data_IF_829521910351
#
_entry.id   IF_829521910351
#
_cell.length_a   1.000
_cell.length_b   1.000
_cell.length_c   1.000
_cell.angle_alpha   90.00
_cell.angle_beta   90.00
_cell.angle_gamma   90.00
#
_symmetry.space_group_name_H-M   'P 1'
#
loop_
_entity.id
_entity.type
_entity.pdbx_description
1 polymer ?
#
# COMPACT_ATOMS: atom_id res chain seq x y z
N UNK A 1 88.89 -29.33 26.23
CA UNK A 1 87.83 -30.33 26.75
C UNK A 1 86.10 -28.98 27.31
N UNK A 2 85.64 -28.59 26.20
CA UNK A 2 84.49 -28.59 25.62
C UNK A 2 83.72 -27.69 25.75
N UNK A 3 83.94 -26.78 24.65
CA UNK A 3 83.32 -25.47 24.02
C UNK A 3 82.16 -25.54 23.23
N UNK A 4 82.45 -27.23 22.57
CA UNK A 4 80.90 -27.03 21.11
C UNK A 4 79.65 -27.82 22.09
N UNK A 5 79.15 -28.11 23.21
CA UNK A 5 77.91 -28.50 23.86
C UNK A 5 77.03 -27.21 24.44
N UNK A 6 77.53 -26.01 24.14
CA UNK A 6 76.69 -24.69 24.58
C UNK A 6 75.99 -23.61 23.75
N UNK A 7 76.54 -24.34 21.96
CA UNK A 7 76.20 -24.00 21.23
C UNK A 7 74.98 -24.40 20.58
N UNK A 8 74.60 -26.06 21.10
CA UNK A 8 73.48 -26.46 20.39
C UNK A 8 72.23 -26.41 21.29
N UNK A 9 71.95 -25.70 22.05
CA UNK A 9 71.05 -25.56 23.48
C UNK A 9 70.32 -24.42 22.59
N UNK A 10 71.20 -23.33 22.38
CA UNK A 10 70.81 -21.51 21.87
C UNK A 10 70.02 -21.80 20.63
N UNK A 11 70.35 -22.41 19.81
CA UNK A 11 69.45 -22.98 18.32
C UNK A 11 68.26 -23.76 18.18
N UNK A 12 67.61 -24.44 19.31
CA UNK A 12 66.59 -24.72 19.64
C UNK A 12 65.32 -24.36 19.73
N UNK A 13 66.12 -23.32 20.98
CA UNK A 13 64.37 -22.14 21.47
C UNK A 13 63.93 -20.98 20.65
N UNK A 14 64.47 -20.89 19.03
CA UNK A 14 64.07 -19.79 17.84
C UNK A 14 63.39 -20.19 17.24
N UNK A 15 62.38 -21.54 17.14
CA UNK A 15 61.33 -22.17 16.34
C UNK A 15 59.64 -22.31 16.61
N UNK A 16 60.13 -21.77 17.75
CA UNK A 16 58.28 -22.07 18.55
C UNK A 16 57.22 -20.57 18.18
N UNK A 17 57.88 -19.92 17.30
CA UNK A 17 56.82 -18.63 17.20
C UNK A 17 55.91 -19.05 16.31
N UNK A 18 54.90 -20.28 17.31
CA UNK A 18 53.34 -20.37 16.39
C UNK A 18 52.53 -18.90 16.12
N UNK A 19 52.84 -18.37 15.27
CA UNK A 19 52.03 -17.13 15.17
C UNK A 19 50.65 -18.06 15.10
N UNK A 20 49.90 -17.61 16.16
CA UNK A 20 48.52 -17.94 16.55
C UNK A 20 47.77 -17.52 15.74
N UNK A 21 47.30 -17.26 14.34
CA UNK A 21 46.71 -17.00 13.77
C UNK A 21 45.47 -16.83 14.20
N UNK A 22 44.93 -15.75 14.19
CA UNK A 22 43.53 -15.49 14.82
C UNK A 22 42.46 -16.36 13.79
N UNK A 23 41.28 -17.01 14.42
CA UNK A 23 40.41 -17.50 13.10
C UNK A 23 39.37 -16.51 12.18
N UNK A 24 39.95 -17.07 11.33
CA UNK A 24 39.30 -16.17 10.12
C UNK A 24 38.12 -16.77 9.85
N UNK A 25 36.66 -15.76 9.07
CA UNK A 25 35.50 -16.54 8.90
C UNK A 25 35.47 -15.99 6.90
N UNK A 26 35.11 -16.52 6.42
CA UNK A 26 34.90 -16.05 5.18
C UNK A 26 33.35 -16.28 4.80
N UNK A 27 33.53 -14.99 3.86
CA UNK A 27 32.18 -14.61 3.04
C UNK A 27 32.32 -13.86 1.89
N UNK A 28 31.19 -13.09 1.77
CA UNK A 28 31.01 -11.93 1.02
C UNK A 28 30.39 -10.87 1.27
N UNK A 29 30.55 -9.47 0.53
CA UNK A 29 30.44 -7.94 0.68
C UNK A 29 29.49 -7.99 0.37
N UNK A 30 28.05 -7.62 1.00
CA UNK A 30 26.81 -7.41 0.04
C UNK A 30 26.20 -6.25 0.66
N UNK A 31 25.66 -5.19 -0.18
CA UNK A 31 24.64 -4.44 0.18
C UNK A 31 22.87 -4.92 0.64
N UNK A 32 22.48 -4.06 1.26
CA UNK A 32 21.27 -4.13 1.47
C UNK A 32 20.44 -3.88 -0.06
N UNK A 33 19.41 -5.23 -0.49
CA UNK A 33 18.63 -4.70 -1.54
C UNK A 33 17.58 -4.75 -1.55
N UNK A 34 16.93 -3.64 -2.50
CA UNK A 34 15.63 -3.61 -2.54
C UNK A 34 15.35 -3.99 -4.43
N UNK A 35 13.99 -5.44 -3.94
CA UNK A 35 13.22 -5.17 -5.10
C UNK A 35 12.61 -4.71 -5.68
N UNK A 36 12.50 -4.17 -6.79
CA UNK A 36 11.29 -3.38 -7.17
C UNK A 36 10.19 -4.23 -8.28
N UNK A 37 9.18 -4.50 -7.80
CA UNK A 37 8.35 -5.84 -8.65
C UNK A 37 7.18 -5.18 -9.65
N UNK A 38 7.04 -5.71 -10.79
CA UNK A 38 5.99 -5.49 -11.75
C UNK A 38 4.76 -5.55 -10.94
N UNK A 39 3.98 -4.15 -10.52
CA UNK A 39 2.87 -4.10 -10.30
C UNK A 39 1.57 -4.66 -11.13
N UNK A 40 1.70 -5.22 -12.70
CA UNK A 40 1.33 -5.21 -13.60
C UNK A 40 1.99 -5.97 -14.51
N UNK A 41 1.01 -6.59 -15.56
CA UNK A 41 1.77 -7.35 -16.46
C UNK A 41 1.45 -6.45 -17.83
N UNK A 42 1.98 -5.41 -17.48
CA UNK A 42 2.14 -4.70 -19.06
C UNK A 42 3.95 -4.17 -19.33
N UNK A 43 3.55 -3.67 -20.86
CA UNK A 43 4.87 -3.43 -21.46
C UNK A 43 5.68 -2.01 -21.01
N UNK A 44 7.06 -2.50 -20.89
CA UNK A 44 7.94 -1.30 -20.24
C UNK A 44 8.05 -0.30 -21.53
N UNK A 45 7.48 0.87 -21.73
CA UNK A 45 7.33 2.00 -22.13
C UNK A 45 8.56 2.89 -22.77
N UNK A 46 9.26 3.47 -20.91
CA UNK A 46 10.46 3.99 -20.89
C UNK A 46 11.34 3.56 -19.75
N UNK A 47 12.86 3.35 -20.15
CA UNK A 47 13.40 3.30 -19.13
C UNK A 47 14.53 4.29 -18.90
N UNK A 48 14.56 4.76 -17.68
CA UNK A 48 14.98 6.38 -17.64
C UNK A 48 16.48 6.40 -16.72
N UNK A 49 17.15 5.39 -16.62
CA UNK A 49 18.36 5.01 -15.91
C UNK A 49 19.04 3.47 -15.86
N UNK A 50 20.20 3.61 -15.99
CA UNK A 50 21.01 2.05 -16.30
C UNK A 50 21.21 1.83 -15.16
N UNK A 51 21.67 0.83 -15.23
CA UNK A 51 22.74 0.00 -14.37
C UNK A 51 23.85 0.43 -13.72
N UNK A 52 24.46 0.57 -12.52
CA UNK A 52 25.62 1.05 -11.82
C UNK A 52 24.76 2.89 -11.87
N UNK A 53 24.14 3.30 -11.69
CA UNK A 53 23.86 4.53 -11.82
C UNK A 53 23.45 4.45 -10.45
N UNK A 54 23.68 5.92 -10.01
CA UNK A 54 22.94 6.59 -8.49
C UNK A 54 21.59 7.09 -8.81
N UNK A 55 21.02 6.92 -7.65
CA UNK A 55 19.71 7.33 -7.76
C UNK A 55 18.69 7.89 -6.65
N UNK A 56 18.26 9.02 -6.53
CA UNK A 56 17.73 9.66 -5.18
C UNK A 56 16.44 8.84 -4.85
N UNK A 57 16.00 8.99 -3.91
CA UNK A 57 13.94 8.43 -3.17
C UNK A 57 13.56 9.30 -4.17
N UNK A 58 12.42 8.71 -4.56
CA UNK A 58 11.47 9.55 -6.35
C UNK A 58 11.48 9.46 -6.95
N UNK A 59 12.94 8.91 -7.71
CA UNK A 59 13.56 9.32 -9.11
C UNK A 59 12.74 8.04 -9.63
N UNK A 60 12.19 8.18 -10.77
CA UNK A 60 11.24 7.69 -12.07
C UNK A 60 12.79 6.24 -12.62
N UNK A 61 12.39 5.26 -12.31
CA UNK A 61 13.19 4.23 -12.72
C UNK A 61 13.07 3.41 -14.51
N UNK A 62 11.69 3.51 -14.48
CA UNK A 62 11.31 3.07 -15.53
C UNK A 62 9.15 3.52 -15.68
N UNK A 63 8.68 3.36 -16.55
CA UNK A 63 7.47 2.94 -17.27
C UNK A 63 6.61 2.16 -17.61
N UNK A 64 5.80 1.89 -17.20
CA UNK A 64 5.55 0.28 -17.65
C UNK A 64 4.06 1.51 -18.66
N UNK A 65 3.32 0.16 -19.53
CA UNK A 65 2.36 1.23 -20.62
C UNK A 65 0.80 1.31 -19.56
N UNK A 66 0.70 2.63 -20.09
CA UNK A 66 -0.34 3.39 -19.28
C UNK A 66 -1.80 3.10 -19.91
N UNK A 67 -1.61 2.71 -21.11
CA UNK A 67 -3.05 2.50 -21.68
C UNK A 67 -4.64 2.15 -21.54
N UNK A 68 -4.72 0.56 -20.77
CA UNK A 68 -5.27 -0.01 -20.19
C UNK A 68 -5.90 0.56 -19.11
N UNK A 69 -4.66 0.90 -18.12
CA UNK A 69 -5.23 1.02 -16.98
C UNK A 69 -5.90 3.13 -16.34
N UNK A 70 -5.13 3.61 -17.66
CA UNK A 70 -5.74 4.81 -18.08
C UNK A 70 -7.12 4.78 -18.28
N UNK A 71 -7.45 4.06 -19.12
CA UNK A 71 -9.02 4.32 -19.46
C UNK A 71 -9.96 3.03 -18.35
N UNK A 72 -9.36 2.56 -17.64
CA UNK A 72 -9.98 1.85 -16.51
C UNK A 72 -10.22 2.94 -15.67
N UNK A 73 -9.39 4.06 -15.21
CA UNK A 73 -9.51 5.21 -14.48
C UNK A 73 -10.81 6.30 -14.91
N UNK A 74 -10.09 6.12 -16.29
CA UNK A 74 -11.75 7.01 -16.73
C UNK A 74 -13.04 6.64 -16.86
N UNK A 75 -12.93 5.63 -16.84
CA UNK A 75 -14.39 5.03 -16.59
C UNK A 75 -15.15 5.00 -15.10
N UNK A 76 -14.35 4.56 -14.36
CA UNK A 76 -14.41 4.40 -12.90
C UNK A 76 -14.75 6.29 -12.54
N UNK A 77 -13.92 6.98 -12.88
CA UNK A 77 -14.47 8.67 -12.43
C UNK A 77 -15.61 8.87 -13.32
N UNK A 78 -16.03 8.62 -14.88
CA UNK A 78 -17.27 8.52 -15.55
C UNK A 78 -18.27 7.98 -14.12
N UNK A 79 -18.40 6.59 -13.80
CA UNK A 79 -19.25 6.42 -12.79
C UNK A 79 -19.38 7.46 -11.50
N UNK A 80 -18.23 7.72 -11.34
CA UNK A 80 -18.32 8.56 -9.77
C UNK A 80 -18.76 9.40 -10.53
N UNK A 81 -18.65 10.49 -11.27
CA UNK A 81 -19.60 11.82 -11.73
C UNK A 81 -20.83 11.34 -12.24
N UNK A 82 -21.67 10.24 -12.37
CA UNK A 82 -22.71 9.92 -12.51
C UNK A 82 -23.53 9.65 -10.81
N UNK A 83 -22.82 9.14 -9.90
CA UNK A 83 -22.67 9.27 -9.18
C UNK A 83 -23.49 10.09 -8.37
N UNK A 84 -22.26 10.94 -8.46
CA UNK A 84 -22.65 12.16 -7.71
C UNK A 84 -23.84 13.51 -8.12
N UNK A 85 -23.94 13.50 -9.75
CA UNK A 85 -25.32 13.54 -10.21
C UNK A 85 -26.37 13.01 -9.59
N UNK A 86 -26.55 11.88 -9.42
CA UNK A 86 -27.84 11.59 -9.35
C UNK A 86 -27.94 11.33 -7.33
N UNK A 87 -26.66 11.91 -6.75
CA UNK A 87 -26.81 12.20 -5.26
C UNK A 87 -27.39 13.75 -5.55
N UNK A 88 -26.70 14.59 -6.35
CA UNK A 88 -28.02 16.01 -6.40
C UNK A 88 -29.10 15.80 -6.79
N UNK A 89 -29.87 14.89 -7.60
CA UNK A 89 -30.97 15.10 -7.80
C UNK A 89 -31.92 14.73 -6.53
N UNK A 90 -31.24 13.43 -5.78
CA UNK A 90 -32.20 13.41 -4.94
C UNK A 90 -32.17 14.10 -3.53
N UNK A 91 -30.76 15.14 -3.55
CA UNK A 91 -30.71 16.34 -2.65
C UNK A 91 -31.90 17.62 -3.05
N UNK A 92 -31.78 17.53 -4.25
CA UNK A 92 -32.70 18.69 -5.05
C UNK A 92 -34.15 18.02 -4.53
N UNK A 93 -34.55 17.28 -4.64
CA UNK A 93 -35.89 16.74 -4.09
C UNK A 93 -36.55 17.02 -5.44
N UNK A 94 -38.40 16.92 -5.29
CA UNK A 94 -39.26 17.63 -6.00
C UNK A 94 -39.22 18.92 -6.83
N UNK A 95 -39.40 18.78 -8.46
CA UNK A 95 -39.30 20.33 -9.03
C UNK A 95 -40.20 21.17 -8.36
N UNK A 96 -40.10 22.76 -8.76
CA UNK A 96 -40.90 23.50 -8.27
C UNK A 96 -42.14 23.86 -9.18
N UNK A 97 -42.37 22.93 -10.00
CA UNK A 97 -43.25 22.82 -11.37
C UNK A 97 -44.15 21.77 -10.66
N UNK A 98 -43.81 20.73 -10.00
CA UNK A 98 -44.85 19.60 -9.63
C UNK A 98 -45.30 20.66 -8.05
N UNK A 99 -44.42 21.18 -7.12
CA UNK A 99 -45.08 22.03 -6.08
C UNK A 99 -46.15 22.49 -6.17
N UNK A 100 -46.04 23.21 -7.40
CA UNK A 100 -47.20 24.63 -7.82
C UNK A 100 -48.14 23.76 -8.18
N UNK A 101 -48.30 22.83 -9.14
CA UNK A 101 -49.25 21.90 -9.32
C UNK A 101 -49.78 21.21 -8.26
N UNK A 102 -49.74 21.02 -7.53
CA UNK A 102 -49.68 20.36 -6.32
C UNK A 102 -50.51 21.32 -5.37
N UNK A 103 -50.04 22.52 -5.54
CA UNK A 103 -51.13 23.79 -4.76
C UNK A 103 -51.49 24.10 -5.37
N UNK A 104 -51.96 24.33 -6.72
CA UNK A 104 -53.27 24.80 -7.62
C UNK A 104 -54.46 23.36 -7.45
N UNK A 105 -54.01 22.03 -7.47
CA UNK A 105 -54.86 21.28 -7.13
C UNK A 105 -55.59 21.47 -5.71
N UNK A 106 -54.49 21.62 -4.92
CA UNK A 106 -55.35 21.99 -3.05
C UNK A 106 -56.70 23.29 -3.17
N UNK A 107 -55.66 24.45 -4.33
CA UNK A 107 -56.93 25.29 -4.12
C UNK A 107 -57.94 25.36 -4.91
N UNK A 108 -58.40 24.30 -5.88
CA UNK A 108 -59.34 23.97 -6.85
C UNK A 108 -60.28 22.66 -5.79
N UNK A 109 -59.55 22.30 -5.00
CA UNK A 109 -60.57 21.21 -4.05
C UNK A 109 -61.07 22.10 -2.95
N UNK A 110 -60.66 23.12 -2.58
CA UNK A 110 -61.00 24.58 -1.39
C UNK A 110 -62.10 24.63 -2.10
N UNK A 111 -61.86 25.38 -3.35
CA UNK A 111 -63.08 25.78 -3.65
C UNK A 111 -64.01 25.54 -4.07
N UNK A 112 -63.97 24.05 -4.45
CA UNK A 112 -65.30 22.98 -4.49
C UNK A 112 -66.09 22.52 -2.77
N UNK A 113 -64.64 22.41 -2.32
CA UNK A 113 -65.65 22.25 -0.50
C UNK A 113 -65.88 23.70 0.15
N UNK A 114 -65.68 24.56 -0.23
CA UNK A 114 -66.30 26.01 0.14
C UNK A 114 -68.03 25.88 -0.62
N UNK A 115 -68.18 25.39 -1.71
CA UNK A 115 -69.41 25.31 -2.53
C UNK A 115 -70.09 24.58 -2.00
N UNK A 116 -69.55 23.27 -1.99
CA UNK A 116 -70.21 21.82 -1.37
C UNK A 116 -71.71 22.10 0.33
N UNK A 117 -70.32 22.91 0.63
CA UNK A 117 -70.77 23.12 1.91
C UNK A 117 -71.73 24.32 2.26
N UNK A 118 -71.63 25.48 1.69
CA UNK A 118 -72.40 26.56 1.66
C UNK A 118 -73.72 26.02 0.89
N UNK A 119 -73.43 25.15 -0.12
CA UNK A 119 -75.01 24.41 -0.52
C UNK A 119 -75.28 23.42 0.43
N UNK A 120 -74.61 22.68 1.11
CA UNK A 120 -75.52 22.02 2.37
C UNK A 120 -76.09 22.82 3.68
N UNK A 121 -75.48 23.49 3.74
CA UNK A 121 -75.73 24.72 5.06
C UNK A 121 -76.80 25.44 5.00
N UNK A 122 -77.07 25.62 3.53
CA UNK A 122 -78.67 26.48 3.20
C UNK A 122 -79.73 25.55 3.21
N UNK A 123 -79.71 23.99 2.40
CA UNK A 123 -80.79 23.26 2.60
C UNK A 123 -80.79 22.57 3.83
N UNK A 124 -79.64 22.67 4.82
CA UNK A 124 -79.70 22.00 6.18
C UNK A 124 -81.54 22.16 6.74
N UNK A 125 -81.74 23.28 7.36
CA UNK A 125 -82.67 24.10 7.26
C UNK A 125 -83.81 24.05 6.70
N UNK A 126 -83.80 23.94 5.57
CA UNK A 126 -84.86 24.05 4.63
C UNK A 126 -85.47 22.73 5.16
N UNK A 127 -84.76 21.33 5.33
CA UNK A 127 -85.20 19.62 5.30
C UNK A 127 -85.63 19.56 7.07
N UNK A 128 -84.91 20.75 7.53
CA UNK A 128 -86.05 20.33 8.79
C UNK A 128 -86.81 21.39 9.57
N UNK A 129 -87.38 22.47 8.17
CA UNK A 129 -88.75 22.45 8.22
C UNK A 129 -89.60 21.67 7.30
N UNK A 130 -88.81 20.86 6.50
CA UNK A 130 -89.97 19.51 5.45
C UNK A 130 -90.39 20.65 4.35
N UNK A 131 -89.06 21.83 4.17
CA UNK A 131 -89.57 22.40 2.76
C UNK A 131 -88.70 21.86 1.79
N UNK A 132 -87.91 20.89 1.74
CA UNK A 132 -86.88 20.20 0.80
C UNK A 132 -87.11 18.79 1.44
N UNK A 133 -87.17 17.99 0.21
CA UNK A 133 -86.80 16.53 0.29
C UNK A 133 -85.81 16.12 1.48
N UNK A 134 -85.98 14.77 2.11
CA UNK A 134 -84.42 14.38 3.05
C UNK A 134 -83.88 13.85 1.69
N UNK A 135 -83.80 13.10 0.97
CA UNK A 135 -82.59 12.58 -0.09
C UNK A 135 -82.28 13.96 -0.36
N UNK A 136 -82.75 15.24 -0.46
CA UNK A 136 -81.58 16.31 -1.31
C UNK A 136 -80.71 16.29 -0.61
N UNK A 137 -80.79 16.89 0.47
CA UNK A 137 -80.21 17.77 2.26
C UNK A 137 -79.39 15.92 2.44
N UNK A 138 -79.39 14.51 2.06
CA UNK A 138 -78.55 13.56 2.28
C UNK A 138 -77.56 13.79 1.10
N UNK A 139 -77.99 14.13 -0.07
CA UNK A 139 -77.27 14.11 -1.10
C UNK A 139 -76.41 15.26 -0.75
N UNK A 140 -77.09 16.52 -0.93
CA UNK A 140 -75.74 17.46 -0.32
C UNK A 140 -74.32 17.45 0.71
N UNK A 141 -75.24 16.62 1.68
CA UNK A 141 -74.02 15.90 2.81
C UNK A 141 -72.87 15.10 2.71
N UNK A 142 -73.70 14.76 1.67
CA UNK A 142 -72.75 13.27 0.98
C UNK A 142 -71.67 14.48 0.17
N UNK A 143 -72.11 15.09 -0.85
CA UNK A 143 -71.59 15.79 -1.52
C UNK A 143 -70.34 16.60 -0.93
N UNK A 144 -70.96 17.41 0.45
CA UNK A 144 -70.04 17.85 0.89
C UNK A 144 -69.12 17.44 1.64
N UNK A 145 -69.17 16.15 2.22
CA UNK A 145 -68.15 14.84 2.82
C UNK A 145 -67.32 14.77 1.50
N UNK A 146 -67.31 14.24 0.68
CA UNK A 146 -66.98 14.07 -0.47
C UNK A 146 -65.64 15.32 -1.02
N UNK A 147 -66.30 16.44 -0.56
CA UNK A 147 -65.30 17.72 -1.30
C UNK A 147 -64.55 17.58 0.06
N UNK A 148 -64.61 17.36 0.82
CA UNK A 148 -63.90 17.56 2.03
C UNK A 148 -62.52 16.20 2.41
N UNK A 149 -62.91 15.07 1.72
CA UNK A 149 -61.68 13.87 1.31
C UNK A 149 -61.05 14.76 0.92
N UNK A 150 -61.15 15.31 -0.94
CA UNK A 150 -60.39 15.72 -2.17
C UNK A 150 -59.58 16.78 -1.37
N UNK A 151 -59.97 17.39 -0.56
CA UNK A 151 -59.47 19.07 0.32
C UNK A 151 -58.12 17.91 0.79
N UNK A 152 -58.54 17.04 1.77
CA UNK A 152 -57.57 16.65 2.70
C UNK A 152 -56.44 15.11 1.76
N UNK A 153 -57.16 14.89 0.54
CA UNK A 153 -56.11 14.08 -0.18
C UNK A 153 -55.09 14.85 -1.29
N UNK A 154 -55.71 16.52 -1.32
CA UNK A 154 -54.76 17.15 -2.19
C UNK A 154 -53.94 17.36 -0.92
N UNK A 155 -54.35 18.07 0.26
CA UNK A 155 -53.39 18.29 1.40
C UNK A 155 -51.84 17.58 1.70
N UNK A 156 -52.32 16.18 2.25
CA UNK A 156 -51.45 14.74 2.11
C UNK A 156 -50.68 14.91 0.60
N UNK A 157 -51.04 14.75 -0.58
CA UNK A 157 -50.09 15.13 -2.01
C UNK A 157 -49.03 16.15 -2.13
N UNK A 158 -49.67 17.42 -1.47
CA UNK A 158 -48.57 18.31 -1.18
C UNK A 158 -47.61 18.36 -0.04
N UNK A 159 -48.16 17.73 1.07
CA UNK A 159 -47.22 17.84 2.18
C UNK A 159 -45.85 16.58 1.40
N UNK A 160 -46.62 15.64 1.25
CA UNK A 160 -45.43 14.55 0.46
C UNK A 160 -44.46 15.43 0.04
N UNK A 161 -44.86 16.02 -1.50
CA UNK A 161 -44.16 16.70 -2.16
C UNK A 161 -43.27 17.75 -1.65
N UNK A 162 -43.82 18.32 -0.42
CA UNK A 162 -43.01 19.53 0.36
C UNK A 162 -41.73 18.74 1.68
N UNK A 163 -42.08 17.51 1.53
CA UNK A 163 -41.01 16.44 2.64
C UNK A 163 -39.62 16.39 2.21
N UNK A 164 -39.86 16.69 0.27
CA UNK A 164 -38.89 15.85 -0.79
C UNK A 164 -38.29 14.35 -0.31
N UNK A 165 -37.42 14.26 -0.69
CA UNK A 165 -36.92 12.79 -0.78
C UNK A 165 -36.64 12.68 0.73
N UNK A 166 -36.74 11.22 1.23
CA UNK A 166 -36.40 10.42 2.13
C UNK A 166 -34.92 10.90 2.83
N UNK A 167 -34.94 10.62 4.03
CA UNK A 167 -33.59 10.50 4.75
C UNK A 167 -33.00 9.54 4.26
N UNK A 168 -33.30 8.21 3.81
CA UNK A 168 -32.86 6.99 4.30
C UNK A 168 -32.33 6.98 2.25
N UNK A 169 -33.05 7.56 1.71
CA UNK A 169 -32.69 7.61 0.15
C UNK A 169 -31.73 8.51 -0.13
N UNK A 170 -31.71 9.85 0.52
CA UNK A 170 -30.50 10.31 0.39
C UNK A 170 -28.97 9.60 0.82
N UNK A 171 -29.14 9.29 2.13
CA UNK A 171 -27.90 8.28 2.58
C UNK A 171 -27.46 7.17 2.00
N UNK A 172 -28.46 6.19 1.13
CA UNK A 172 -28.61 5.58 0.21
C UNK A 172 -27.92 6.38 -0.84
N UNK A 173 -27.80 7.07 -1.00
CA UNK A 173 -27.44 7.88 -2.76
C UNK A 173 -25.99 8.53 -2.34
N UNK A 174 -25.81 8.58 -1.40
CA UNK A 174 -24.01 9.27 -0.41
C UNK A 174 -23.39 7.94 -0.42
N UNK A 175 -24.01 7.21 0.02
CA UNK A 175 -22.76 5.70 0.13
C UNK A 175 -22.53 5.07 -1.19
N UNK A 176 -23.53 5.40 -2.63
CA UNK A 176 -23.35 5.00 -4.04
C UNK A 176 -22.31 6.25 -4.07
N UNK A 177 -22.42 7.17 -3.86
CA UNK A 177 -21.37 7.90 -4.91
C UNK A 177 -20.09 8.43 -3.48
N UNK A 178 -20.38 7.61 -2.78
CA UNK A 178 -18.55 7.37 -1.97
C UNK A 178 -17.79 6.31 -2.36
N UNK A 179 -19.08 5.21 -2.96
CA UNK A 179 -18.18 3.80 -3.01
C UNK A 179 -17.65 4.19 -4.38
N UNK A 180 -18.54 4.68 -5.37
CA UNK A 180 -17.74 5.27 -6.43
C UNK A 180 -16.58 5.98 -6.97
N UNK A 181 -16.63 7.31 -6.12
CA UNK A 181 -15.42 7.61 -5.27
C UNK A 181 -14.15 6.89 -4.85
N UNK A 182 -14.51 6.09 -4.20
CA UNK A 182 -13.46 4.71 -3.65
C UNK A 182 -12.91 4.21 -5.00
N UNK A 183 -13.92 3.75 -5.80
CA UNK A 183 -13.18 2.81 -7.04
C UNK A 183 -12.38 3.64 -7.64
N UNK A 184 -12.71 4.93 -8.28
CA UNK A 184 -11.74 5.90 -9.10
C UNK A 184 -10.56 6.09 -8.20
N UNK A 185 -10.51 6.23 -6.78
CA UNK A 185 -9.46 6.58 -6.08
C UNK A 185 -8.53 5.16 -6.28
N UNK A 186 -8.72 3.91 -5.65
CA UNK A 186 -7.88 2.86 -5.92
C UNK A 186 -7.82 2.47 -7.37
N UNK A 187 -8.23 3.11 -8.56
CA UNK A 187 -7.64 2.91 -10.27
C UNK A 187 -6.65 3.68 -9.88
N UNK A 188 -6.98 5.32 -9.69
CA UNK A 188 -5.82 6.05 -9.65
C UNK A 188 -4.16 5.55 -8.84
N UNK A 189 -4.77 5.23 -7.93
CA UNK A 189 -3.36 4.48 -7.10
C UNK A 189 -3.03 3.50 -8.05
N UNK A 190 -3.48 2.78 -8.33
CA UNK A 190 -2.85 1.69 -9.57
C UNK A 190 -2.31 1.84 -10.89
N UNK A 191 -2.79 3.13 -11.24
CA UNK A 191 -2.17 4.04 -12.30
C UNK A 191 -1.26 4.07 -11.71
N UNK A 192 -0.58 5.08 -10.74
CA UNK A 192 0.61 5.74 -10.47
C UNK A 192 1.04 4.51 -9.75
N UNK A 193 1.31 3.42 -9.37
CA UNK A 193 2.08 2.29 -9.35
C UNK A 193 2.83 1.88 -10.56
N UNK A 194 2.24 1.80 -11.67
CA UNK A 194 2.52 1.91 -13.16
C UNK A 194 4.07 2.86 -13.44
N UNK A 195 4.53 3.77 -12.62
CA UNK A 195 5.76 4.66 -12.62
C UNK A 195 6.43 4.09 -11.44
N UNK A 196 7.58 3.15 -12.06
CA UNK A 196 8.52 2.56 -11.62
C UNK A 196 9.42 3.57 -10.61
N UNK A 197 9.38 4.21 -8.95
CA UNK A 197 10.44 4.79 -8.59
C UNK A 197 11.22 4.41 -7.63
N UNK A 198 12.84 4.92 -7.38
CA UNK A 198 13.26 4.36 -6.26
C UNK A 198 12.52 4.74 -5.13
N UNK A 199 12.43 3.48 -4.02
CA UNK A 199 11.42 4.24 -2.55
C UNK A 199 12.93 4.43 -1.84
N UNK A 200 14.57 4.35 -1.50
CA UNK A 200 14.76 5.24 -1.33
C UNK A 200 16.60 5.34 -1.98
N UNK A 201 17.01 6.62 -1.54
CA UNK A 201 18.49 6.86 -2.29
C UNK A 201 18.91 5.42 -2.56
N UNK A 202 20.09 4.82 -3.75
CA UNK A 202 20.55 3.89 -3.62
C UNK A 202 21.72 3.97 -5.07
N UNK A 203 21.97 2.36 -5.52
CA UNK A 203 22.60 2.61 -6.60
C UNK A 203 22.05 1.50 -7.55
N UNK A 204 21.41 1.72 -8.83
CA UNK A 204 20.59 0.24 -9.25
C UNK A 204 21.78 -0.35 -9.96
N UNK A 205 21.59 -2.08 -9.17
CA UNK A 205 22.17 -2.82 -9.40
C UNK A 205 21.90 -3.39 -10.87
N UNK A 206 20.56 -4.19 -11.09
CA UNK A 206 20.06 -4.81 -12.40
C UNK A 206 18.92 -4.31 -12.54
N UNK A 207 18.74 -4.30 -13.86
CA UNK A 207 17.18 -4.32 -14.71
C UNK A 207 17.00 -5.31 -15.91
N UNK A 208 16.30 -6.75 -14.89
CA UNK A 208 16.49 -7.24 -15.74
C UNK A 208 16.05 -7.79 -17.54
N UNK A 209 14.92 -6.96 -17.21
CA UNK A 209 14.03 -6.71 -18.70
C UNK A 209 14.36 -5.20 -19.60
N UNK A 210 14.03 -5.40 -20.10
CA UNK A 210 14.55 -4.42 -21.94
C UNK A 210 13.08 -3.54 -22.51
N UNK A 211 13.46 -2.11 -22.77
CA UNK A 211 12.07 -1.96 -23.21
C UNK A 211 11.47 -2.52 -24.36
N UNK A 212 10.10 -2.48 -24.20
CA UNK A 212 9.63 -3.43 -24.97
C UNK A 212 9.03 -4.92 -24.53
N UNK A 213 9.45 -4.90 -23.52
CA UNK A 213 9.49 -6.69 -22.72
C UNK A 213 8.07 -5.99 -21.92
N UNK A 214 7.49 -7.38 -21.59
CA UNK A 214 6.36 -7.54 -20.69
C UNK A 214 6.67 -8.45 -19.71
N UNK A 215 6.58 -7.95 -18.51
CA UNK A 215 7.17 -8.69 -17.05
C UNK A 215 5.85 -9.46 -16.51
N UNK A 216 6.21 -10.72 -16.18
CA UNK A 216 4.52 -11.14 -15.31
C UNK A 216 4.51 -10.49 -14.54
N UNK A 217 3.49 -10.25 -13.80
CA UNK A 217 3.03 -9.82 -11.80
C UNK A 217 3.96 -10.35 -11.14
N UNK A 218 4.50 -9.39 -10.73
CA UNK A 218 5.44 -9.83 -8.96
C UNK A 218 7.41 -10.35 -9.65
N UNK A 219 7.40 -10.01 -10.75
CA UNK A 219 8.55 -10.26 -11.34
C UNK A 219 9.69 -9.01 -10.87
N UNK A 220 10.58 -8.97 -10.93
CA UNK A 220 11.68 -8.19 -9.98
C UNK A 220 12.08 -7.24 -11.41
N UNK A 221 11.63 -5.33 -11.59
CA UNK A 221 11.61 -4.78 -12.98
C UNK A 221 13.11 -4.23 -12.35
N UNK A 222 13.72 -3.68 -11.08
CA UNK A 222 14.42 -2.85 -11.00
C UNK A 222 15.17 -3.80 -9.64
N UNK A 223 16.62 -3.52 -9.58
CA UNK A 223 17.27 -4.12 -7.99
C UNK A 223 17.92 -3.00 -7.99
N UNK A 224 17.45 -2.28 -6.76
CA UNK A 224 18.42 -1.04 -5.78
C UNK A 224 19.50 -1.87 -4.89
N UNK A 225 20.49 -1.36 -4.65
CA UNK A 225 21.59 -1.57 -3.62
C UNK A 225 21.80 -0.28 -3.15
N UNK A 226 21.00 -0.22 -1.50
CA UNK A 226 20.67 0.84 -0.44
C UNK A 226 21.63 0.54 0.69
N UNK A 227 21.72 2.19 1.47
CA UNK A 227 22.27 2.12 2.71
C UNK A 227 23.59 2.89 2.71
N UNK A 228 23.86 3.26 3.58
CA UNK A 228 25.06 4.08 3.49
C UNK A 228 26.40 3.46 3.50
N UNK A 229 26.40 2.31 4.08
CA UNK A 229 27.94 1.14 3.89
C UNK A 229 27.25 -0.73 3.32
N UNK A 230 28.26 -0.93 2.74
CA UNK A 230 28.04 -2.30 2.59
C UNK A 230 28.52 -3.51 3.79
N UNK A 231 27.93 -4.82 3.76
CA UNK A 231 28.34 -5.27 5.09
C UNK A 231 29.17 -6.45 4.72
N UNK A 232 30.01 -7.44 5.46
CA UNK A 232 29.97 -8.78 4.76
C UNK A 232 29.29 -9.71 5.47
N UNK A 233 29.16 -10.44 4.67
CA UNK A 233 27.92 -11.55 5.17
C UNK A 233 28.62 -13.00 5.06
N UNK A 234 29.30 -13.29 6.78
CA UNK A 234 30.13 -14.28 6.23
C UNK A 234 29.28 -15.58 7.35
N UNK A 235 29.87 -16.70 7.41
CA UNK A 235 29.57 -18.09 7.63
C UNK A 235 30.66 -18.50 9.24
N UNK A 236 30.17 -18.10 10.09
CA UNK A 236 30.00 -18.45 11.40
C UNK A 236 30.48 -19.85 12.03
N UNK A 237 31.37 -20.38 11.73
CA UNK A 237 31.18 -22.14 12.55
C UNK A 237 30.97 -22.16 13.90
N UNK A 238 29.97 -23.53 14.05
CA UNK A 238 29.28 -23.62 15.18
C UNK A 238 30.12 -23.48 16.36
N UNK A 239 31.61 -23.80 16.43
CA UNK A 239 32.43 -23.47 17.78
C UNK A 239 32.43 -22.23 17.94
N UNK A 240 32.01 -21.26 16.85
CA UNK A 240 32.52 -19.77 17.00
C UNK A 240 31.03 -19.38 17.53
N UNK A 241 30.00 -19.68 17.32
CA UNK A 241 28.32 -19.13 17.55
C UNK A 241 28.22 -18.64 18.98
N UNK A 242 28.51 -19.10 19.81
CA UNK A 242 28.39 -18.54 21.10
C UNK A 242 28.91 -17.69 21.69
N UNK A 243 30.13 -17.31 21.14
CA UNK A 243 31.38 -16.10 21.03
C UNK A 243 30.76 -14.73 20.47
N UNK A 244 30.10 -14.94 19.03
CA UNK A 244 29.70 -13.90 18.27
C UNK A 244 28.53 -13.21 18.66
N UNK A 245 28.61 -11.92 19.14
CA UNK A 245 27.43 -11.24 19.76
C UNK A 245 27.29 -9.62 19.14
N UNK A 246 25.89 -9.48 18.39
CA UNK A 246 25.92 -8.23 18.16
C UNK A 246 26.62 -7.32 18.85
N UNK A 247 26.69 -6.07 17.78
CA UNK A 247 27.91 -4.99 18.49
C UNK A 247 29.09 -5.13 18.72
N UNK A 248 29.62 -6.60 18.22
CA UNK A 248 30.90 -6.51 18.28
C UNK A 248 31.61 -6.68 17.52
N UNK A 249 33.11 -5.74 17.55
CA UNK A 249 34.10 -5.18 16.74
C UNK A 249 34.78 -6.67 15.96
N UNK A 250 34.51 -6.49 14.65
CA UNK A 250 35.23 -7.07 13.84
C UNK A 250 36.40 -6.50 12.75
N UNK A 251 37.43 -7.27 12.69
CA UNK A 251 38.52 -6.82 10.79
C UNK A 251 38.13 -7.82 9.70
N UNK A 252 37.76 -6.88 8.99
CA UNK A 252 37.43 -7.37 7.62
C UNK A 252 38.12 -7.04 6.28
N UNK A 253 38.64 -7.97 6.24
CA UNK A 253 39.52 -8.18 5.21
C UNK A 253 38.95 -8.43 3.90
N UNK A 254 38.87 -7.55 3.07
CA UNK A 254 38.55 -7.69 1.68
C UNK A 254 39.36 -7.83 0.34
N UNK A 255 39.52 -8.79 -0.39
CA UNK A 255 40.06 -9.73 -1.28
C UNK A 255 40.30 -8.49 -2.27
N UNK A 256 41.74 -8.36 -2.85
CA UNK A 256 41.82 -7.39 -3.47
C UNK A 256 42.70 -5.94 -3.39
N UNK A 257 42.06 -5.75 -2.05
CA UNK A 257 42.81 -4.33 -1.06
C UNK A 257 43.57 -5.03 -0.12
N UNK A 258 44.21 -3.68 0.10
CA UNK A 258 45.54 -3.76 1.43
C UNK A 258 44.88 -3.40 2.62
N UNK A 259 44.98 -4.22 3.60
CA UNK A 259 44.60 -3.79 4.69
C UNK A 259 42.84 -4.30 5.17
N UNK A 260 43.03 -3.74 6.23
CA UNK A 260 42.14 -4.18 6.98
C UNK A 260 40.74 -3.21 6.95
N UNK A 261 39.45 -3.54 7.18
CA UNK A 261 38.15 -2.13 7.60
C UNK A 261 37.79 -2.56 9.00
N UNK A 262 37.69 -1.86 9.57
CA UNK A 262 37.28 -1.88 11.04
C UNK A 262 35.55 -2.17 10.64
N UNK A 263 34.76 -3.16 11.26
CA UNK A 263 33.16 -3.08 11.72
C UNK A 263 33.30 -3.47 12.81
N UNK A 264 31.53 -3.80 12.25
CA UNK A 264 30.59 -4.58 14.00
C UNK A 264 29.72 -5.29 13.38
N UNK A 265 29.45 -6.13 14.46
CA UNK A 265 28.58 -7.52 14.07
C UNK A 265 27.15 -6.82 13.99
N UNK A 266 26.83 -6.59 13.03
CA UNK A 266 25.16 -6.28 12.93
C UNK A 266 24.26 -7.72 13.73
N UNK A 267 24.62 -8.96 13.15
CA UNK A 267 23.21 -9.71 13.15
C UNK A 267 23.81 -10.82 13.03
N UNK A 268 23.50 -11.82 14.38
CA UNK A 268 24.03 -13.16 13.81
C UNK A 268 22.60 -13.96 13.77
N UNK A 269 22.36 -14.27 12.47
CA UNK A 269 21.26 -15.57 12.24
C UNK A 269 21.08 -16.82 13.47
N UNK A 270 19.79 -16.91 13.94
CA UNK A 270 19.95 -18.09 15.14
C UNK A 270 19.45 -19.63 14.44
N UNK A 271 19.34 -19.68 13.13
CA UNK A 271 19.12 -20.63 12.59
C UNK A 271 20.46 -21.12 12.06
N UNK A 272 21.05 -22.49 11.84
CA UNK A 272 22.12 -22.51 10.92
C UNK A 272 21.81 -23.13 9.73
N UNK A 273 22.84 -23.08 8.65
CA UNK A 273 22.79 -23.24 7.41
C UNK A 273 24.53 -23.90 6.88
N UNK A 274 23.97 -24.79 6.21
CA UNK A 274 25.15 -25.50 5.43
C UNK A 274 26.22 -24.14 4.74
N UNK A 275 27.45 -24.62 5.07
CA UNK A 275 27.96 -23.55 4.34
C UNK A 275 28.15 -23.92 3.07
N UNK A 276 28.45 -22.77 2.36
CA UNK A 276 28.27 -22.78 0.85
C UNK A 276 29.80 -23.38 0.47
N UNK A 277 30.11 -24.66 -1.03
CA UNK A 277 30.82 -24.89 -1.31
C UNK A 277 32.12 -24.21 -1.55
N UNK A 278 32.05 -22.75 -1.98
CA UNK A 278 33.32 -22.02 -2.03
C UNK A 278 34.02 -21.49 -0.63
N UNK A 279 32.99 -22.01 0.30
CA UNK A 279 33.44 -21.38 1.61
C UNK A 279 34.02 -22.46 2.44
N UNK A 280 34.34 -23.61 1.67
CA UNK A 280 35.26 -24.80 2.53
C UNK A 280 36.72 -25.40 2.06
N UNK A 281 37.10 -25.05 3.60
CA UNK A 281 38.44 -25.51 3.75
C UNK A 281 38.55 -26.63 4.76
N UNK A 282 39.10 -27.74 4.61
CA UNK A 282 39.04 -28.12 5.78
C UNK A 282 37.82 -29.07 6.09
N UNK A 283 37.89 -29.92 7.43
CA UNK A 283 37.33 -30.56 8.65
C UNK A 283 35.82 -29.40 8.62
N UNK A 284 35.60 -28.12 7.91
CA UNK A 284 34.85 -27.15 7.67
C UNK A 284 33.57 -27.74 6.81
N UNK A 285 33.65 -28.42 6.20
CA UNK A 285 33.21 -28.70 4.91
C UNK A 285 31.49 -29.61 5.14
N UNK A 286 31.54 -30.28 6.38
CA UNK A 286 30.66 -30.51 6.71
C UNK A 286 29.81 -29.91 8.02
N UNK A 287 30.00 -28.68 8.61
CA UNK A 287 29.68 -28.16 9.95
C UNK A 287 28.59 -27.66 9.55
N UNK A 288 27.72 -27.09 10.25
CA UNK A 288 26.66 -26.32 10.66
C UNK A 288 27.40 -24.97 10.78
N UNK A 289 26.82 -23.43 10.23
CA UNK A 289 27.34 -22.22 9.93
C UNK A 289 26.33 -21.66 10.29
N UNK A 290 26.71 -20.26 11.33
CA UNK A 290 25.83 -19.22 11.50
C UNK A 290 25.83 -18.27 10.40
N UNK A 291 24.83 -17.74 9.65
CA UNK A 291 25.33 -16.60 8.87
C UNK A 291 25.26 -14.98 10.32
N UNK A 292 26.52 -14.27 10.06
CA UNK A 292 26.83 -13.10 10.96
C UNK A 292 26.52 -11.90 9.57
N UNK A 293 26.09 -10.94 10.00
CA UNK A 293 26.58 -9.76 9.29
C UNK A 293 27.36 -8.30 9.88
N UNK A 294 28.37 -8.08 9.08
CA UNK A 294 28.99 -7.39 9.54
C UNK A 294 29.06 -6.08 8.88
N UNK A 295 28.66 -4.49 9.71
CA UNK A 295 28.88 -3.38 8.71
C UNK A 295 29.93 -3.07 9.09
N UNK A 296 30.61 -2.55 7.90
CA UNK A 296 32.19 -1.78 7.83
C UNK A 296 31.87 -0.39 8.18
N UNK A 297 32.86 0.00 9.09
CA UNK A 297 32.64 1.49 9.37
C UNK A 297 33.97 2.54 8.16
N UNK A 298 33.51 3.37 7.32
CA UNK A 298 34.08 3.75 6.97
C UNK A 298 34.64 3.27 5.12
N UNK A 299 33.84 2.10 4.78
CA UNK A 299 34.56 1.21 3.03
C UNK A 299 34.46 2.02 2.08
N UNK A 300 34.73 3.38 2.15
CA UNK A 300 34.39 4.11 0.59
C UNK A 300 33.43 3.33 -0.04
N UNK A 301 33.89 3.37 -1.80
CA UNK A 301 33.54 3.13 -2.86
C UNK A 301 33.67 1.19 -3.15
N UNK A 302 32.70 0.68 -2.42
CA UNK A 302 33.17 -1.28 -2.41
C UNK A 302 32.45 -1.40 -3.11
N UNK A 303 33.21 -2.21 -4.30
CA UNK A 303 31.51 -3.07 -5.14
C UNK A 303 30.93 -4.09 -4.46
N UNK A 304 29.43 -5.02 -4.08
CA UNK A 304 28.88 -5.65 -4.08
C UNK A 304 29.80 -7.52 -4.36
N UNK A 305 29.69 -8.52 -3.53
CA UNK A 305 30.17 -9.61 -4.48
C UNK A 305 31.54 -9.93 -3.87
N UNK A 306 32.61 -8.91 -3.44
CA UNK A 306 33.93 -9.75 -3.02
C UNK A 306 33.73 -10.53 -1.79
N UNK A 307 34.66 -11.55 -2.29
CA UNK A 307 35.22 -12.28 -1.30
C UNK A 307 35.62 -11.41 0.14
N UNK A 308 35.73 -11.55 1.15
CA UNK A 308 35.77 -11.22 2.07
C UNK A 308 35.91 -12.40 3.40
N UNK A 309 37.27 -12.05 4.20
CA UNK A 309 37.91 -12.62 5.95
C UNK A 309 37.35 -11.77 6.54
N UNK A 310 37.04 -12.34 7.99
CA UNK A 310 36.71 -11.36 9.40
C UNK A 310 37.16 -12.29 10.42
N UNK A 311 37.85 -11.59 11.02
CA UNK A 311 38.13 -11.83 12.75
C UNK A 311 37.65 -11.11 13.95
N UNK A 312 37.16 -11.70 14.18
CA UNK A 312 36.26 -11.05 15.84
C UNK A 312 37.27 -10.85 16.96
N UNK A 313 36.73 -10.04 17.33
CA UNK A 313 37.88 -9.39 18.38
C UNK A 313 37.83 -10.11 19.68
N UNK A 314 38.21 -11.06 19.96
CA UNK A 314 38.57 -11.56 21.64
C UNK A 314 38.04 -12.79 21.55
N UNK A 315 37.81 -13.20 19.91
CA UNK A 315 37.43 -14.68 20.15
C UNK A 315 38.79 -15.95 19.64
N UNK A 316 39.65 -16.70 20.58
CA UNK A 316 40.86 -17.24 20.17
C UNK A 316 40.28 -18.86 20.02
N UNK A 317 41.15 -19.61 18.87
CA UNK A 317 41.20 -20.45 18.90
C UNK A 317 40.79 -21.36 19.87
N UNK A 318 39.01 -21.79 19.68
CA UNK A 318 38.91 -22.89 20.63
C UNK A 318 39.57 -24.67 20.48
N UNK A 319 39.91 -24.79 21.82
CA UNK A 319 40.36 -26.41 21.33
C UNK A 319 39.75 -27.30 20.62
#
# INVERSE_FOLDING_TARGET
>A
MNGKALLGIALALSLSACSQSTPQVSGTLEWDRISLPAPAAEKIVAIDVHEGQQVAAGTRLLQLELTRTQAQLDAARALARQGDAALAELRAGPRSEQIAQARAMLASARAQAVDARAYYARLRPLGQRKLVAAAEVDRARAAAGNADGQVRAAQAALAELLHGTRSEDIAQGEAAAAAAQAEAAAQSATLGKLDITAPRAGRVDSLPYKLGDQAPVGAPLAILLVGAAPHARVYVPERMRAGVKPGMVARVFVDGRDGSFAGHVRMVRSEPVFTPYYALSGDDAARLSYIAEIVLDHPGDLPAGLPVRVEFAGIAHAR
#
